data_IF_328720617845
#
_entry.id   IF_328720617845
#
_cell.length_a   1.000
_cell.length_b   1.000
_cell.length_c   1.000
_cell.angle_alpha   90.00
_cell.angle_beta   90.00
_cell.angle_gamma   90.00
#
_symmetry.space_group_name_H-M   'P 1'
#
loop_
_entity.id
_entity.type
_entity.pdbx_description
1 polymer ?
#
# COMPACT_ATOMS: atom_id res chain seq x y z
N UNK A 1 -21.07 10.93 10.84
CA UNK A 1 -20.96 9.61 11.14
C UNK A 1 -19.66 9.52 12.14
N UNK A 2 -20.54 8.86 13.25
CA UNK A 2 -18.72 8.80 14.20
C UNK A 2 -18.50 7.12 13.75
N UNK A 3 -17.03 7.38 13.39
CA UNK A 3 -16.04 6.33 12.74
C UNK A 3 -16.09 5.56 14.33
N UNK A 4 -16.15 4.74 14.57
CA UNK A 4 -15.60 4.11 15.96
C UNK A 4 -14.16 3.49 16.06
N UNK A 5 -13.67 3.37 17.40
CA UNK A 5 -12.43 4.07 17.74
C UNK A 5 -11.84 2.13 17.05
N UNK A 6 -12.74 1.37 17.01
CA UNK A 6 -12.10 -0.12 16.36
C UNK A 6 -12.06 -0.24 15.16
N UNK A 7 -12.62 0.62 14.25
CA UNK A 7 -12.37 0.83 12.79
C UNK A 7 -11.79 1.65 12.05
N UNK A 8 -10.86 2.68 13.68
CA UNK A 8 -10.05 3.43 13.27
C UNK A 8 -8.80 2.73 13.51
N UNK A 9 -8.57 1.53 14.46
CA UNK A 9 -7.52 1.05 14.54
C UNK A 9 -7.31 -0.07 13.52
N UNK A 10 -8.13 -0.74 13.09
CA UNK A 10 -8.42 -1.89 11.52
C UNK A 10 -8.08 -0.86 10.90
N UNK A 11 -8.30 -0.25 10.09
CA UNK A 11 -7.76 0.30 9.19
C UNK A 11 -6.55 1.45 9.03
N UNK A 12 -5.95 1.75 10.26
CA UNK A 12 -4.41 2.05 10.67
C UNK A 12 -3.74 0.66 10.32
N UNK A 13 -3.97 -0.43 11.22
CA UNK A 13 -3.64 -1.45 10.78
C UNK A 13 -3.28 -2.26 9.34
N UNK A 14 -4.09 -2.29 8.54
CA UNK A 14 -4.59 -2.52 7.16
C UNK A 14 -3.88 -1.74 6.64
N UNK A 15 -3.61 -0.24 6.65
CA UNK A 15 -2.49 0.52 6.28
C UNK A 15 -0.65 0.44 6.54
N UNK A 16 -0.36 0.20 7.74
CA UNK A 16 0.74 -0.42 7.88
C UNK A 16 0.68 -1.45 7.30
N UNK A 17 0.15 -2.57 7.08
CA UNK A 17 0.21 -3.81 6.89
C UNK A 17 0.49 -3.49 4.88
N UNK A 18 -0.61 -2.69 4.33
CA UNK A 18 -0.52 -1.95 2.74
C UNK A 18 1.29 -1.51 2.95
N UNK A 19 1.50 -0.44 3.25
CA UNK A 19 2.79 0.08 3.07
C UNK A 19 4.15 -0.93 3.23
N UNK A 20 4.48 -2.03 4.62
CA UNK A 20 5.03 -3.28 4.21
C UNK A 20 5.25 -3.44 3.18
N UNK A 21 3.82 -4.87 3.06
CA UNK A 21 3.89 -5.24 1.78
C UNK A 21 4.23 -4.61 0.40
N UNK A 22 4.14 -3.38 0.31
CA UNK A 22 4.54 -2.63 -0.83
C UNK A 22 5.85 -2.37 -0.69
N UNK A 23 6.39 -1.82 0.34
CA UNK A 23 8.21 -1.63 0.66
C UNK A 23 8.64 -3.14 0.10
N UNK A 24 8.30 -3.74 0.35
CA UNK A 24 8.72 -5.28 0.67
C UNK A 24 9.00 -5.99 -1.31
N UNK A 25 8.09 -5.85 -1.87
CA UNK A 25 7.38 -5.81 -3.05
C UNK A 25 8.99 -5.03 -4.03
N UNK A 26 8.77 -4.01 -3.98
CA UNK A 26 9.91 -2.49 -4.18
C UNK A 26 11.40 -3.24 -3.60
N UNK A 27 11.79 -3.67 -2.59
CA UNK A 27 12.82 -4.12 -2.10
C UNK A 27 13.27 -5.66 -3.21
N UNK A 28 12.59 -6.53 -3.05
CA UNK A 28 12.35 -7.81 -3.74
C UNK A 28 13.15 -7.66 -5.12
N UNK A 29 12.82 -6.57 -5.86
CA UNK A 29 12.77 -6.14 -7.30
C UNK A 29 13.82 -4.85 -7.59
N UNK A 30 13.73 -3.61 -6.49
CA UNK A 30 14.93 -3.38 -7.15
C UNK A 30 15.97 -3.12 -5.54
N UNK A 31 16.07 -3.45 -4.22
CA UNK A 31 17.07 -3.06 -3.55
C UNK A 31 16.75 -2.22 -2.41
N UNK A 32 15.50 -1.21 -2.91
CA UNK A 32 15.29 -0.32 -2.20
C UNK A 32 13.79 -0.09 -1.83
N UNK A 33 13.44 0.63 -1.27
CA UNK A 33 12.17 0.84 -0.23
C UNK A 33 11.16 1.50 -0.67
N UNK A 34 10.11 1.41 -1.03
CA UNK A 34 8.70 2.25 -1.41
C UNK A 34 9.01 3.66 -1.63
N UNK A 35 9.55 4.36 -0.56
CA UNK A 35 9.89 5.72 -0.56
C UNK A 35 10.65 6.54 -1.55
N UNK A 36 11.38 5.29 -2.10
CA UNK A 36 12.57 5.85 -3.15
C UNK A 36 11.89 6.40 -4.74
N UNK A 37 10.64 5.65 -4.75
CA UNK A 37 10.15 5.54 -6.18
C UNK A 37 8.90 6.69 -5.61
N UNK A 38 8.05 6.86 -4.75
CA UNK A 38 7.00 6.85 -4.25
C UNK A 38 7.07 8.14 -3.46
N UNK A 39 6.34 9.10 -3.08
CA UNK A 39 6.18 10.08 -2.52
C UNK A 39 4.95 9.77 -1.16
N UNK A 40 5.01 10.38 0.03
CA UNK A 40 3.66 9.68 0.99
C UNK A 40 2.69 9.79 0.39
N UNK A 41 2.43 11.07 -0.67
CA UNK A 41 0.97 11.44 -1.42
C UNK A 41 0.88 10.19 -2.19
N UNK A 42 1.54 10.17 -3.04
CA UNK A 42 1.15 8.80 -3.92
C UNK A 42 1.12 7.39 -2.86
N UNK A 43 1.57 7.20 -2.66
CA UNK A 43 1.44 5.80 -1.28
C UNK A 43 0.31 6.27 -1.10
N UNK A 44 -0.40 7.31 -0.17
CA UNK A 44 -2.03 7.09 -0.01
C UNK A 44 -2.68 6.82 -0.84
N UNK A 45 -2.48 7.54 -1.98
CA UNK A 45 -3.23 7.65 -2.74
C UNK A 45 -3.28 5.86 -3.66
N UNK A 46 -2.49 5.44 -3.73
CA UNK A 46 -2.51 3.54 -3.50
C UNK A 46 -3.14 2.87 -2.80
N UNK A 47 -3.13 3.34 -1.37
CA UNK A 47 -4.00 3.24 -0.49
C UNK A 47 -5.48 3.22 -0.81
N UNK A 48 -5.94 4.02 -0.73
CA UNK A 48 -7.33 4.85 -1.01
C UNK A 48 -7.66 4.04 -2.68
N UNK A 49 -6.60 3.38 -3.48
CA UNK A 49 -7.00 2.52 -4.74
C UNK A 49 -7.29 0.91 -4.07
N UNK A 50 -6.31 0.51 -3.24
CA UNK A 50 -6.53 -0.57 -2.71
C UNK A 50 -7.78 -0.91 -1.71
N UNK A 51 -8.27 -0.29 -0.79
CA UNK A 51 -9.60 -0.06 -0.43
C UNK A 51 -11.07 0.01 -1.23
N UNK A 52 -10.81 0.29 -2.31
CA UNK A 52 -11.87 -0.02 -3.10
C UNK A 52 -11.60 -1.39 -4.23
N UNK A 53 -10.44 -1.80 -3.86
CA UNK A 53 -10.52 -3.06 -4.93
C UNK A 53 -10.97 -4.93 -4.05
N UNK A 54 -11.01 -5.55 -4.79
CA UNK A 54 -11.07 -7.24 -4.30
C UNK A 54 -10.04 -7.86 -4.01
N UNK A 55 -9.04 -7.17 -5.04
CA UNK A 55 -7.85 -7.88 -4.63
C UNK A 55 -6.98 -8.30 -3.63
N UNK A 56 -6.25 -9.13 -3.31
CA UNK A 56 -5.89 -8.85 -2.35
C UNK A 56 -4.60 -8.44 -1.80
N UNK A 57 -4.09 -8.01 -1.13
CA UNK A 57 -2.72 -6.79 -1.00
C UNK A 57 -1.67 -6.99 -1.33
N UNK A 58 -1.22 -8.69 -1.56
CA UNK A 58 -0.33 -9.25 -1.91
C UNK A 58 -0.38 -8.57 -3.59
N UNK A 59 -0.89 -8.78 -4.50
CA UNK A 59 -2.02 -9.27 -5.74
C UNK A 59 -1.83 -7.40 -5.92
N UNK A 60 -2.08 -6.52 -5.45
CA UNK A 60 -2.49 -5.34 -5.35
C UNK A 60 -1.07 -4.97 -5.53
N UNK A 61 -0.30 -4.58 -4.71
CA UNK A 61 1.14 -4.55 -4.28
C UNK A 61 2.26 -4.43 -5.32
N UNK A 62 2.14 -6.03 -5.68
CA UNK A 62 3.02 -6.56 -6.80
C UNK A 62 2.33 -5.82 -8.54
N UNK A 63 1.22 -5.39 -8.42
CA UNK A 63 1.09 -4.31 -9.81
C UNK A 63 1.07 -3.41 -10.06
N UNK A 64 1.16 -2.75 -8.39
CA UNK A 64 1.71 -1.03 -8.39
C UNK A 64 3.49 -1.22 -8.52
N UNK A 65 4.10 -2.37 -8.05
CA UNK A 65 5.30 -1.66 -8.67
C UNK A 65 5.99 -2.47 -9.61
N UNK A 66 4.74 -3.16 -10.85
CA UNK A 66 5.05 -3.25 -11.82
C UNK A 66 4.84 -2.15 -12.86
N UNK A 67 3.61 -1.38 -12.62
CA UNK A 67 3.13 -0.17 -13.07
C UNK A 67 4.32 1.43 -12.97
N UNK A 68 4.87 1.26 -11.47
CA UNK A 68 5.77 2.46 -11.82
C UNK A 68 7.04 1.91 -12.66
N UNK A 69 7.58 0.45 -12.42
CA UNK A 69 9.25 0.37 -12.92
C UNK A 69 9.17 0.04 -14.18
N UNK A 70 7.63 0.15 -14.88
CA UNK A 70 7.86 -0.04 -16.34
C UNK A 70 7.32 1.38 -16.85
#
# INVERSE_FOLDING_TARGET
METSSNEIKELTTTRTLFVETLSQQFIALTGCGVYVYLNPVDVNGLFNQFLSDTLSINTFARQCVKNVLE
#
